data_IF_757442623464
#
_entry.id   IF_757442623464
#
_cell.length_a   1.000
_cell.length_b   1.000
_cell.length_c   1.000
_cell.angle_alpha   90.00
_cell.angle_beta   90.00
_cell.angle_gamma   90.00
#
_symmetry.space_group_name_H-M   'P 1'
#
loop_
_entity.id
_entity.type
_entity.pdbx_description
1 polymer ?
#
# COMPACT_ATOMS: atom_id res chain seq x y z
N UNK A 1 -2.31 28.02 -37.85
CA UNK A 1 -1.78 27.10 -37.01
C UNK A 1 -2.55 26.06 -36.39
N UNK A 2 -2.80 25.34 -37.55
CA UNK A 2 -3.57 24.32 -37.11
C UNK A 2 -3.56 24.12 -35.44
N UNK A 3 -4.47 23.75 -34.91
CA UNK A 3 -4.06 23.23 -33.36
C UNK A 3 -5.26 21.89 -33.26
N UNK A 4 -4.25 21.03 -33.53
CA UNK A 4 -5.11 19.59 -33.29
C UNK A 4 -5.84 19.42 -31.85
N UNK A 5 -6.76 18.29 -31.69
CA UNK A 5 -7.56 18.43 -30.98
C UNK A 5 -6.93 18.16 -29.21
N UNK A 6 -6.33 17.48 -29.42
CA UNK A 6 -5.53 16.66 -28.29
C UNK A 6 -4.89 17.78 -27.52
N UNK A 7 -4.28 19.19 -28.56
CA UNK A 7 -3.70 20.52 -27.77
C UNK A 7 -4.75 21.21 -26.96
N UNK A 8 -5.99 21.26 -26.95
CA UNK A 8 -7.29 21.59 -25.90
C UNK A 8 -7.46 21.01 -24.86
N UNK A 9 -6.66 19.87 -24.61
CA UNK A 9 -7.37 18.69 -23.59
C UNK A 9 -6.42 19.51 -22.82
N UNK A 10 -6.33 19.49 -21.25
CA UNK A 10 -6.09 19.41 -20.16
C UNK A 10 -5.65 18.57 -19.51
N UNK A 11 -4.40 17.68 -19.52
CA UNK A 11 -3.78 16.74 -19.24
C UNK A 11 -4.18 16.50 -17.49
N UNK A 12 -4.78 15.83 -17.49
CA UNK A 12 -5.21 15.25 -15.66
C UNK A 12 -3.94 14.47 -15.22
N UNK A 13 -3.25 15.25 -14.61
CA UNK A 13 -1.77 14.22 -13.63
C UNK A 13 -2.11 12.99 -13.00
N UNK A 14 -3.77 12.98 -12.46
CA UNK A 14 -4.34 12.05 -11.42
C UNK A 14 -3.60 12.71 -10.02
N UNK A 15 -3.89 14.04 -9.54
CA UNK A 15 -3.35 14.51 -8.06
C UNK A 15 -4.69 13.78 -6.83
N UNK A 16 -5.60 13.61 -7.51
CA UNK A 16 -7.19 13.49 -6.57
C UNK A 16 -6.97 11.81 -6.91
N UNK A 17 -7.01 10.95 -7.90
CA UNK A 17 -7.56 10.07 -8.20
C UNK A 17 -6.45 9.04 -8.90
N UNK A 18 -6.26 7.98 -8.71
CA UNK A 18 -4.75 7.10 -9.14
C UNK A 18 -5.25 7.54 -10.68
N UNK A 19 -4.43 7.29 -11.44
CA UNK A 19 -4.39 7.39 -13.20
C UNK A 19 -3.07 6.64 -13.82
N UNK A 20 -3.41 5.98 -14.63
CA UNK A 20 -2.08 5.51 -15.18
C UNK A 20 -1.03 6.04 -15.96
N UNK A 21 0.12 5.99 -15.44
CA UNK A 21 1.02 7.20 -15.69
C UNK A 21 1.23 8.62 -15.03
N UNK A 22 0.32 8.55 -13.92
CA UNK A 22 0.08 9.92 -13.18
C UNK A 22 0.76 9.70 -12.26
N UNK A 23 0.59 10.70 -11.29
CA UNK A 23 1.28 11.06 -9.85
C UNK A 23 0.82 9.68 -8.82
N UNK A 24 1.49 9.32 -8.06
CA UNK A 24 2.03 8.41 -7.35
C UNK A 24 1.26 8.17 -6.04
N UNK A 25 0.37 6.86 -6.12
CA UNK A 25 -0.78 6.60 -4.83
C UNK A 25 -0.64 5.77 -4.25
N UNK A 26 -0.63 5.63 -2.57
CA UNK A 26 -0.65 4.62 -2.03
C UNK A 26 -1.57 3.53 -2.56
N UNK A 27 -3.03 3.73 -2.53
CA UNK A 27 -3.82 2.87 -2.95
C UNK A 27 -3.47 2.54 -4.86
N UNK A 28 -2.60 1.72 -5.60
CA UNK A 28 -2.93 1.46 -6.53
C UNK A 28 -3.71 0.32 -6.59
N UNK A 29 -4.75 0.44 -7.71
CA UNK A 29 -5.16 -0.88 -8.53
C UNK A 29 -4.54 -2.52 -8.30
N UNK A 30 -3.04 -2.77 -8.62
CA UNK A 30 -2.61 -3.71 -8.64
C UNK A 30 -2.52 -4.39 -7.00
N UNK A 31 -1.74 -3.37 -5.94
CA UNK A 31 -2.11 -3.65 -4.89
C UNK A 31 -3.17 -4.11 -4.29
N UNK A 32 -4.12 -3.38 -4.66
CA UNK A 32 -5.37 -3.81 -3.98
C UNK A 32 -5.47 -5.28 -4.15
N UNK A 33 -5.71 -5.31 -6.07
CA UNK A 33 -6.27 -6.55 -6.49
C UNK A 33 -4.81 -7.62 -5.92
N UNK A 34 -4.18 -7.71 -5.65
CA UNK A 34 -3.36 -8.29 -4.58
C UNK A 34 -3.28 -8.70 -3.24
N UNK A 35 -3.39 -7.44 -2.93
CA UNK A 35 -4.30 -7.82 -1.52
C UNK A 35 -5.40 -8.60 -0.90
N UNK A 36 -6.52 -8.36 -1.94
CA UNK A 36 -7.43 -8.79 -2.14
C UNK A 36 -7.60 -10.38 -2.36
N UNK A 37 -6.85 -10.78 -3.30
CA UNK A 37 -6.35 -12.36 -3.52
C UNK A 37 -5.42 -12.78 -2.53
N UNK A 38 -4.77 -12.27 -1.73
CA UNK A 38 -4.03 -12.71 -0.82
C UNK A 38 -4.99 -13.23 0.81
N UNK A 39 -6.24 -11.92 0.37
CA UNK A 39 -6.88 -12.36 2.35
C UNK A 39 -7.83 -13.27 1.61
N UNK A 40 -8.26 -13.42 0.53
CA UNK A 40 -9.37 -14.21 0.16
C UNK A 40 -9.03 -15.74 -0.14
N UNK A 41 -7.81 -16.21 -0.86
CA UNK A 41 -7.07 -17.02 -0.98
C UNK A 41 -6.28 -17.20 -0.24
N UNK A 42 -6.00 -16.60 0.85
CA UNK A 42 -4.58 -17.25 1.47
C UNK A 42 -3.48 -17.07 0.70
N UNK A 43 -3.08 -16.16 -0.37
CA UNK A 43 -2.21 -17.16 -0.99
C UNK A 43 -1.08 -15.82 -1.07
N UNK A 44 0.29 -16.02 -0.21
CA UNK A 44 0.98 -16.00 0.54
C UNK A 44 2.44 -14.92 -0.56
N UNK A 45 2.54 -15.53 -2.12
CA UNK A 45 2.59 -15.33 -3.38
C UNK A 45 2.03 -13.61 -3.82
N UNK A 46 0.45 -13.82 -3.60
CA UNK A 46 0.23 -12.21 -4.05
C UNK A 46 0.57 -11.23 -2.56
N UNK A 47 0.57 -11.64 -1.30
CA UNK A 47 1.03 -10.89 -0.46
C UNK A 47 2.18 -10.32 -0.19
N UNK A 48 3.34 -11.36 -1.03
CA UNK A 48 4.27 -10.73 -0.72
C UNK A 48 4.74 -9.74 -2.16
N UNK A 49 3.76 -9.86 -3.38
CA UNK A 49 3.80 -8.98 -4.14
C UNK A 49 3.39 -7.70 -3.64
N UNK A 50 2.29 -7.41 -3.02
CA UNK A 50 1.14 -6.39 -2.38
C UNK A 50 2.61 -5.99 -1.49
N UNK A 51 2.81 -6.37 -0.65
CA UNK A 51 4.07 -5.72 0.06
C UNK A 51 5.29 -4.93 -0.61
N UNK A 52 5.94 -5.63 -1.45
CA UNK A 52 6.84 -4.97 -2.09
C UNK A 52 6.31 -3.83 -3.13
N UNK A 53 4.78 -3.45 -3.81
CA UNK A 53 3.90 -2.39 -4.35
C UNK A 53 4.21 -1.72 -3.26
N UNK A 54 3.41 -1.76 -2.20
CA UNK A 54 3.00 -1.16 -1.29
C UNK A 54 4.38 -0.09 -0.41
N UNK A 55 5.56 -0.77 -0.08
CA UNK A 55 6.69 -0.34 0.53
C UNK A 55 7.34 1.05 -0.64
N UNK A 56 7.28 0.79 -2.30
CA UNK A 56 7.02 1.39 -2.88
C UNK A 56 6.71 2.65 -2.89
N UNK A 57 5.47 2.75 -2.75
CA UNK A 57 4.87 3.75 -2.83
C UNK A 57 4.84 4.87 -1.53
N UNK A 58 4.75 3.75 -0.52
CA UNK A 58 5.15 4.41 0.64
C UNK A 58 6.18 5.16 0.55
N UNK A 59 7.55 4.85 0.26
CA UNK A 59 8.35 5.69 -0.09
C UNK A 59 8.46 6.83 -0.68
N UNK A 60 7.66 6.67 -1.92
CA UNK A 60 7.16 8.49 -2.24
C UNK A 60 6.07 9.03 -1.97
N UNK A 61 4.92 8.26 -1.22
CA UNK A 61 3.92 9.23 -0.98
C UNK A 61 3.75 9.84 0.41
N UNK A 62 4.90 9.66 1.64
CA UNK A 62 4.81 9.36 3.04
C UNK A 62 5.82 9.62 3.69
N UNK A 63 6.25 10.53 4.64
CA UNK A 63 7.39 10.78 5.35
C UNK A 63 7.88 9.68 5.95
N UNK A 64 6.75 8.70 6.49
CA UNK A 64 7.87 7.77 7.23
C UNK A 64 8.37 6.55 6.06
N UNK A 65 8.01 6.47 4.79
CA UNK A 65 8.86 6.05 3.93
C UNK A 65 10.57 6.72 3.47
N UNK A 66 10.63 7.72 4.06
CA UNK A 66 11.90 8.31 3.96
C UNK A 66 13.11 8.08 5.18
N UNK A 67 12.51 7.71 6.24
CA UNK A 67 13.00 6.47 7.56
C UNK A 67 13.58 5.01 7.38
N UNK A 68 14.67 5.15 7.55
CA UNK A 68 14.89 3.44 8.03
C UNK A 68 14.96 3.03 9.11
N UNK A 69 14.70 1.41 9.34
CA UNK A 69 14.91 1.48 11.12
C UNK A 69 16.58 1.01 11.22
N UNK A 70 16.59 1.44 11.96
CA UNK A 70 18.32 0.90 12.68
C UNK A 70 17.99 0.09 12.88
N UNK A 71 18.58 -1.20 12.82
CA UNK A 71 18.11 -2.89 13.38
C UNK A 71 19.88 -3.22 14.51
N UNK A 72 19.55 -3.97 15.44
CA UNK A 72 20.70 -4.19 16.10
C UNK A 72 21.76 -5.65 15.56
N UNK A 73 22.53 -5.55 16.00
CA UNK A 73 23.72 -6.70 15.38
C UNK A 73 23.12 -7.88 16.06
N UNK A 74 22.17 -7.98 16.87
CA UNK A 74 21.77 -9.18 17.78
C UNK A 74 20.52 -9.54 17.42
N UNK A 75 20.01 -10.33 16.59
CA UNK A 75 18.34 -10.63 16.36
C UNK A 75 17.87 -11.63 17.85
N UNK A 76 16.85 -11.37 17.96
CA UNK A 76 16.35 -12.22 18.88
C UNK A 76 15.35 -13.67 18.29
N UNK A 77 14.94 -14.19 18.79
CA UNK A 77 14.22 -15.88 18.35
C UNK A 77 12.73 -14.92 18.49
N UNK A 78 11.73 -14.87 17.06
CA UNK A 78 10.56 -14.85 17.07
C UNK A 78 9.46 -15.10 18.11
N UNK A 79 10.30 -16.57 19.05
CA UNK A 79 9.37 -17.51 20.14
C UNK A 79 9.37 -16.07 20.95
N UNK A 80 10.47 -15.37 21.15
CA UNK A 80 10.61 -14.29 22.63
C UNK A 80 9.64 -13.32 21.87
N UNK A 81 8.79 -13.21 21.24
CA UNK A 81 8.29 -11.83 20.97
C UNK A 81 6.66 -12.47 20.88
N UNK A 82 5.95 -11.49 21.30
CA UNK A 82 4.44 -12.08 21.76
C UNK A 82 3.57 -12.52 20.82
N UNK A 83 2.61 -12.87 20.93
CA UNK A 83 1.94 -13.64 20.00
C UNK A 83 0.93 -13.09 18.95
N UNK A 84 0.89 -13.14 18.07
CA UNK A 84 -0.13 -12.34 17.04
C UNK A 84 -1.42 -12.33 17.44
N UNK A 85 -2.15 -13.25 18.36
CA UNK A 85 -3.28 -12.52 19.65
C UNK A 85 -3.23 -11.64 20.30
N UNK A 86 -2.30 -11.57 20.56
CA UNK A 86 -2.12 -10.39 21.63
C UNK A 86 -1.54 -9.40 20.99
N UNK A 87 -1.12 -8.73 20.03
CA UNK A 87 -1.08 -8.06 18.84
C UNK A 87 -2.18 -7.43 18.59
N UNK A 88 -2.93 -8.92 17.79
CA UNK A 88 -4.26 -7.96 17.15
C UNK A 88 -5.12 -7.01 18.10
N UNK A 89 -4.71 -7.12 19.67
CA UNK A 89 -6.06 -6.98 20.71
C UNK A 89 -5.97 -5.13 20.48
N UNK A 90 -4.66 -4.95 20.14
CA UNK A 90 -4.20 -3.50 19.59
C UNK A 90 -4.59 -2.94 18.26
N UNK A 91 -4.99 -3.75 17.66
CA UNK A 91 -5.58 -3.15 16.03
C UNK A 91 -7.14 -2.46 16.16
N UNK A 92 -7.64 -1.15 16.10
CA UNK A 92 -8.72 -0.64 16.44
C UNK A 92 -9.37 -0.38 14.75
N UNK A 93 -10.62 -0.68 14.28
CA UNK A 93 -11.25 -0.84 13.04
C UNK A 93 -12.26 0.28 13.45
N UNK A 94 -11.95 1.56 12.70
CA UNK A 94 -12.58 2.94 12.62
C UNK A 94 -14.55 2.45 12.61
N UNK A 95 -15.09 3.68 13.87
CA UNK A 95 -16.36 3.13 14.01
C UNK A 95 -17.30 3.36 12.66
N UNK A 96 -16.19 3.13 11.29
CA UNK A 96 -16.90 3.06 10.01
C UNK A 96 -16.93 1.73 9.56
N UNK A 97 -15.96 0.34 10.08
CA UNK A 97 -15.94 -0.37 9.87
C UNK A 97 -17.00 -1.64 9.70
N UNK A 98 -18.26 -1.24 9.91
CA UNK A 98 -18.98 -2.35 10.22
C UNK A 98 -19.61 -2.49 8.20
N UNK A 99 -18.74 -3.37 7.54
CA UNK A 99 -19.25 -4.61 6.72
C UNK A 99 -17.51 -5.10 6.60
N UNK A 100 -17.59 -6.57 6.69
CA UNK A 100 -16.72 -7.40 6.33
C UNK A 100 -16.96 -7.40 5.09
N UNK A 101 -15.78 -7.43 4.29
CA UNK A 101 -15.37 -7.28 2.62
C UNK A 101 -15.81 -5.69 2.02
#
# INVERSE_FOLDING_TARGET
MEYTPDMLVLRNPGNYHWRSGGEKHINDPASIANLQEAAINKNKNAYDRFRESTLESVKWCTLRGQLELAYSDNPINISLVEPASEIVKRFVTGKYLCFLF
#
